data_IF_732075720761
#
_entry.id   IF_732075720761
#
_cell.length_a   1.000
_cell.length_b   1.000
_cell.length_c   1.000
_cell.angle_alpha   90.00
_cell.angle_beta   90.00
_cell.angle_gamma   90.00
#
_symmetry.space_group_name_H-M   'P 1'
#
loop_
_entity.id
_entity.type
_entity.pdbx_description
1 polymer ?
#
# COMPACT_ATOMS: atom_id res chain seq x y z
N UNK A 1 -16.49 -2.56 -14.25
CA UNK A 1 -15.11 -2.27 -13.22
C UNK A 1 -15.50 -1.52 -14.33
N UNK A 2 -15.75 -0.16 -13.63
CA UNK A 2 -15.42 0.97 -14.02
C UNK A 2 -14.55 1.82 -13.20
N UNK A 3 -14.24 1.73 -13.81
CA UNK A 3 -12.53 2.62 -12.81
C UNK A 3 -12.73 4.30 -13.33
N UNK A 4 -13.13 4.73 -12.07
CA UNK A 4 -13.38 6.35 -12.32
C UNK A 4 -11.74 6.83 -11.85
N UNK A 5 -10.74 6.90 -12.42
CA UNK A 5 -9.53 8.16 -12.27
C UNK A 5 -10.08 9.29 -11.70
N UNK A 6 -9.84 9.60 -10.04
CA UNK A 6 -10.10 10.70 -9.81
C UNK A 6 -9.72 11.81 -10.66
N UNK A 7 -8.18 11.34 -11.25
CA UNK A 7 -7.42 12.30 -11.70
C UNK A 7 -7.94 13.28 -13.11
N UNK A 8 -8.67 12.09 -13.93
CA UNK A 8 -9.20 12.36 -14.50
C UNK A 8 -10.68 13.23 -14.38
N UNK A 9 -10.99 13.14 -13.92
CA UNK A 9 -12.30 14.16 -13.03
C UNK A 9 -12.14 15.30 -12.70
N UNK A 10 -10.27 15.81 -12.09
CA UNK A 10 -9.63 16.81 -12.20
C UNK A 10 -9.52 17.17 -13.08
N UNK A 11 -9.32 16.64 -13.88
CA UNK A 11 -8.49 17.33 -14.98
C UNK A 11 -9.52 17.95 -16.03
N UNK A 12 -10.58 16.74 -15.90
CA UNK A 12 -12.06 17.53 -16.70
C UNK A 12 -13.27 18.57 -16.10
N UNK A 13 -12.39 18.86 -15.17
CA UNK A 13 -13.34 20.06 -14.16
C UNK A 13 -12.11 21.18 -14.35
N UNK A 14 -11.14 20.72 -14.75
CA UNK A 14 -10.02 22.19 -14.76
C UNK A 14 -10.20 22.70 -16.30
N UNK A 15 -10.19 21.81 -17.04
CA UNK A 15 -10.43 22.07 -17.76
C UNK A 15 -12.04 22.96 -18.59
N UNK A 16 -12.91 22.53 -18.24
CA UNK A 16 -14.52 22.92 -17.81
C UNK A 16 -14.25 24.09 -17.14
N UNK A 17 -14.09 24.11 -16.29
CA UNK A 17 -13.92 25.45 -15.56
C UNK A 17 -13.30 26.79 -16.09
N UNK A 18 -11.86 26.33 -16.94
CA UNK A 18 -11.57 27.44 -17.94
C UNK A 18 -11.72 28.00 -18.79
N UNK A 19 -12.65 27.01 -19.43
CA UNK A 19 -13.54 27.49 -21.02
C UNK A 19 -14.41 28.12 -20.60
N UNK A 20 -15.40 27.86 -19.08
CA UNK A 20 -16.41 29.19 -18.86
C UNK A 20 -15.93 29.93 -18.61
N UNK A 21 -15.06 30.18 -17.52
CA UNK A 21 -14.11 31.46 -17.07
C UNK A 21 -14.53 32.51 -18.45
N UNK A 22 -14.36 32.04 -19.72
CA UNK A 22 -14.30 32.95 -21.20
C UNK A 22 -15.68 33.61 -21.18
N UNK A 23 -16.59 32.63 -20.53
CA UNK A 23 -17.74 32.82 -21.54
C UNK A 23 -19.03 33.73 -20.47
N UNK A 24 -18.76 34.02 -19.44
CA UNK A 24 -19.25 35.02 -18.33
C UNK A 24 -18.59 35.67 -17.17
N UNK A 25 -18.61 37.28 -18.11
CA UNK A 25 -18.27 38.49 -17.33
C UNK A 25 -19.48 39.39 -17.37
N UNK A 26 -20.37 38.98 -16.90
CA UNK A 26 -21.74 39.53 -16.50
C UNK A 26 -22.46 39.01 -16.04
N UNK A 27 -22.88 39.06 -14.66
CA UNK A 27 -24.00 38.25 -14.08
C UNK A 27 -23.53 37.75 -12.64
N UNK A 28 -24.12 38.47 -11.30
CA UNK A 28 -24.01 37.67 -10.18
C UNK A 28 -24.20 36.72 -9.38
N UNK A 29 -23.03 36.35 -9.00
CA UNK A 29 -22.64 35.30 -8.77
C UNK A 29 -23.31 34.77 -7.08
N UNK A 30 -24.10 33.91 -6.93
CA UNK A 30 -24.51 33.37 -5.85
C UNK A 30 -23.74 31.75 -6.02
N UNK A 31 -23.24 31.92 -4.87
CA UNK A 31 -21.96 30.58 -4.17
C UNK A 31 -22.78 29.07 -4.27
N UNK A 32 -23.11 28.52 -5.52
CA UNK A 32 -23.28 27.24 -5.44
C UNK A 32 -22.53 26.41 -6.52
N UNK A 33 -21.64 25.97 -6.17
CA UNK A 33 -20.74 24.99 -6.57
C UNK A 33 -21.21 23.99 -7.48
N UNK A 34 -21.57 23.98 -8.54
CA UNK A 34 -22.16 22.42 -9.11
C UNK A 34 -21.11 21.69 -9.85
N UNK A 35 -21.10 20.33 -9.82
CA UNK A 35 -20.25 19.66 -9.91
C UNK A 35 -21.33 18.61 -11.36
N UNK A 36 -20.08 19.03 -12.33
CA UNK A 36 -20.86 17.96 -14.20
C UNK A 36 -19.94 16.44 -13.57
N UNK A 37 -21.38 15.79 -13.57
CA UNK A 37 -20.41 14.29 -13.82
C UNK A 37 -21.13 13.98 -15.35
N UNK A 38 -20.22 13.15 -15.84
CA UNK A 38 -20.14 12.59 -17.50
C UNK A 38 -19.87 10.87 -16.96
N UNK A 39 -21.10 10.46 -17.37
CA UNK A 39 -21.44 9.03 -17.45
C UNK A 39 -22.08 8.80 -18.91
N UNK A 40 -20.42 8.42 -19.63
CA UNK A 40 -20.62 7.05 -21.00
C UNK A 40 -20.74 5.94 -20.73
N UNK A 41 -22.41 5.70 -20.56
CA UNK A 41 -22.92 4.33 -21.29
C UNK A 41 -22.60 4.12 -22.31
N UNK A 42 -20.91 2.95 -22.67
CA UNK A 42 -20.79 2.06 -23.91
C UNK A 42 -22.11 1.28 -24.27
N UNK A 43 -22.53 1.02 -25.13
CA UNK A 43 -23.55 -0.03 -25.14
C UNK A 43 -22.92 -0.32 -27.09
N UNK A 44 -22.23 -1.55 -26.10
CA UNK A 44 -21.96 -2.35 -27.81
C UNK A 44 -23.06 -2.79 -28.23
N UNK A 45 -23.21 -2.37 -29.75
CA UNK A 45 -24.25 -2.89 -30.20
C UNK A 45 -23.17 -2.93 -32.10
N UNK A 46 -23.17 -4.54 -32.20
CA UNK A 46 -22.82 -5.26 -33.42
C UNK A 46 -24.11 -5.59 -34.21
N UNK A 47 -23.89 -4.36 -34.89
CA UNK A 47 -24.52 -4.52 -36.50
C UNK A 47 -25.12 -3.01 -37.43
N UNK A 48 -24.07 -3.49 -38.49
CA UNK A 48 -24.34 -1.90 -39.42
C UNK A 48 -25.15 -1.25 -39.58
N UNK A 49 -26.01 -0.20 -39.30
CA UNK A 49 -26.41 0.79 -40.23
C UNK A 49 -26.23 1.99 -40.02
N UNK A 50 -25.90 3.22 -41.35
CA UNK A 50 -25.53 4.52 -40.84
C UNK A 50 -26.74 4.98 -40.26
N UNK A 51 -27.04 5.24 -39.45
CA UNK A 51 -27.51 6.36 -38.32
C UNK A 51 -26.72 7.57 -37.28
N UNK A 52 -26.71 8.67 -37.90
CA UNK A 52 -26.10 9.49 -37.11
C UNK A 52 -27.02 9.76 -35.92
N UNK A 53 -26.48 9.22 -35.41
CA UNK A 53 -27.00 9.48 -33.52
C UNK A 53 -26.27 10.77 -33.12
N UNK A 54 -27.26 11.99 -32.84
CA UNK A 54 -26.96 12.69 -32.07
C UNK A 54 -26.67 12.66 -30.69
N UNK A 55 -25.53 12.38 -30.33
CA UNK A 55 -25.23 12.09 -28.61
C UNK A 55 -25.49 13.48 -27.80
N UNK A 56 -26.48 13.05 -27.44
CA UNK A 56 -27.10 13.73 -26.65
C UNK A 56 -26.53 13.46 -25.26
N UNK A 57 -25.84 14.45 -25.01
CA UNK A 57 -24.77 14.50 -23.14
C UNK A 57 -25.68 14.97 -22.52
N UNK A 58 -26.13 14.46 -21.74
CA UNK A 58 -27.19 15.12 -20.82
C UNK A 58 -26.49 15.09 -19.34
N UNK A 59 -26.10 16.51 -19.07
CA UNK A 59 -25.82 16.71 -17.93
C UNK A 59 -26.32 16.54 -16.63
N UNK A 60 -25.79 15.97 -15.79
CA UNK A 60 -26.65 15.67 -14.42
C UNK A 60 -25.78 16.77 -13.08
N UNK A 61 -26.87 17.97 -12.66
CA UNK A 61 -26.91 18.80 -11.52
C UNK A 61 -27.01 18.16 -10.38
N UNK A 62 -25.74 17.87 -9.96
CA UNK A 62 -26.32 17.05 -7.97
C UNK A 62 -25.34 18.00 -7.60
N UNK A 63 -26.05 18.41 -6.28
CA UNK A 63 -25.90 19.49 -5.39
C UNK A 63 -24.90 18.26 -4.22
N UNK A 64 -23.69 18.80 -4.13
CA UNK A 64 -22.45 17.60 -3.38
C UNK A 64 -23.07 18.06 -1.91
N UNK A 65 -23.93 19.34 -1.66
CA UNK A 65 -23.63 19.64 -0.01
C UNK A 65 -25.65 18.79 -0.07
N UNK A 66 -26.44 18.65 -0.36
CA UNK A 66 -27.47 17.77 -0.54
C UNK A 66 -26.89 16.28 -0.82
N UNK A 67 -26.23 15.56 0.40
CA UNK A 67 -25.97 13.89 0.13
C UNK A 67 -27.02 12.93 0.16
N UNK A 68 -28.38 13.07 0.12
CA UNK A 68 -29.27 12.23 0.27
C UNK A 68 -29.76 12.68 -1.33
N UNK A 69 -29.73 13.54 -2.29
CA UNK A 69 -30.01 13.72 -3.49
C UNK A 69 -28.63 13.41 -4.07
N UNK A 70 -27.62 13.43 -3.94
CA UNK A 70 -26.59 12.63 -4.47
C UNK A 70 -26.54 11.79 -4.84
N UNK A 71 -27.25 10.52 -3.43
CA UNK A 71 -27.05 9.19 -3.31
C UNK A 71 -28.18 8.52 -4.13
N UNK A 72 -29.50 9.12 -3.70
CA UNK A 72 -30.58 8.83 -4.80
C UNK A 72 -30.25 9.07 -6.57
N UNK A 73 -29.75 10.01 -6.71
CA UNK A 73 -28.88 10.13 -8.09
C UNK A 73 -27.98 9.00 -8.68
N UNK A 74 -27.55 8.34 -7.74
CA UNK A 74 -26.44 7.88 -7.95
C UNK A 74 -27.09 6.29 -8.07
N UNK A 75 -27.75 6.03 -7.18
CA UNK A 75 -28.52 4.96 -6.41
C UNK A 75 -29.75 4.58 -8.34
N UNK A 76 -30.30 5.77 -8.54
CA UNK A 76 -30.69 5.29 -10.04
C UNK A 76 -30.50 5.18 -11.52
N UNK A 77 -29.05 5.38 -11.52
CA UNK A 77 -27.77 4.42 -12.36
C UNK A 77 -27.17 3.87 -12.12
N UNK A 78 -26.70 3.53 -10.90
CA UNK A 78 -25.82 2.45 -10.87
C UNK A 78 -26.12 1.02 -10.33
N UNK A 79 -27.61 0.76 -10.51
CA UNK A 79 -28.26 -0.73 -10.23
C UNK A 79 -27.15 -1.10 -10.55
N UNK A 80 -26.60 -2.18 -9.55
CA UNK A 80 -25.60 -3.70 -9.75
C UNK A 80 -24.25 -3.29 -9.95
N UNK A 81 -23.91 -1.89 -9.77
CA UNK A 81 -22.52 -1.62 -10.34
C UNK A 81 -22.06 -1.85 -8.15
N UNK A 82 -20.30 -1.90 -8.47
CA UNK A 82 -19.58 -1.79 -7.75
C UNK A 82 -19.02 -0.02 -7.56
N UNK A 83 -19.04 0.37 -5.96
CA UNK A 83 -17.99 1.71 -5.99
C UNK A 83 -16.99 1.24 -5.55
N UNK A 84 -15.68 1.29 -5.92
CA UNK A 84 -14.03 1.22 -5.58
C UNK A 84 -13.40 2.02 -5.15
N UNK A 85 -12.98 2.39 -3.96
CA UNK A 85 -12.36 3.60 -3.26
C UNK A 85 -10.90 2.73 -3.61
N UNK A 86 -10.08 3.04 -4.55
CA UNK A 86 -8.79 2.65 -4.05
C UNK A 86 -7.94 3.74 -3.62
N UNK A 87 -6.47 3.40 -2.63
CA UNK A 87 -5.97 3.82 -2.21
C UNK A 87 -6.58 4.69 -0.74
N UNK A 88 -7.72 4.22 -0.44
CA UNK A 88 -8.52 5.09 0.60
C UNK A 88 -7.74 5.30 1.88
N UNK A 89 -6.05 4.44 2.31
CA UNK A 89 -5.17 5.04 3.38
C UNK A 89 -4.77 6.30 3.07
N UNK A 90 -5.10 6.90 1.89
CA UNK A 90 -4.17 8.34 1.49
C UNK A 90 -4.75 9.35 2.26
N UNK A 91 -6.63 9.18 2.59
CA UNK A 91 -7.11 9.87 3.36
C UNK A 91 -6.95 10.44 4.45
N UNK A 92 -7.32 11.56 4.78
CA UNK A 92 -7.17 11.98 6.34
C UNK A 92 -8.15 10.96 7.53
N UNK A 93 -7.68 10.61 8.75
CA UNK A 93 -8.23 9.93 9.33
C UNK A 93 -9.56 10.46 9.89
N UNK A 94 -9.63 11.74 10.02
CA UNK A 94 -11.44 11.86 10.07
C UNK A 94 -12.59 11.99 8.79
N UNK A 95 -11.56 12.46 7.60
CA UNK A 95 -12.10 11.85 6.21
C UNK A 95 -12.63 10.17 5.93
N UNK A 96 -11.65 9.59 6.47
CA UNK A 96 -11.72 8.11 6.30
C UNK A 96 -13.25 7.61 7.67
N UNK A 97 -13.21 8.42 9.05
CA UNK A 97 -14.11 7.94 10.22
C UNK A 97 -15.65 8.73 9.35
N UNK A 98 -15.67 9.80 9.04
CA UNK A 98 -16.89 10.30 8.25
C UNK A 98 -17.13 9.37 7.11
N UNK A 99 -16.44 9.21 5.87
CA UNK A 99 -16.81 8.13 4.97
C UNK A 99 -17.33 6.82 5.81
N UNK A 100 -16.52 6.16 6.77
CA UNK A 100 -17.04 5.19 7.29
C UNK A 100 -18.54 5.23 7.48
N UNK A 101 -18.73 6.12 8.66
CA UNK A 101 -20.21 5.98 9.00
C UNK A 101 -21.09 6.37 7.91
N UNK A 102 -20.80 6.91 7.00
CA UNK A 102 -21.83 6.43 5.81
C UNK A 102 -22.22 5.07 4.79
N UNK A 103 -21.69 4.38 5.13
CA UNK A 103 -21.30 3.09 4.68
C UNK A 103 -22.38 2.20 4.80
N UNK A 104 -23.21 2.80 6.07
CA UNK A 104 -24.05 1.71 6.59
C UNK A 104 -25.38 2.87 5.79
N UNK A 105 -25.52 3.70 5.27
CA UNK A 105 -26.48 4.43 4.86
C UNK A 105 -26.69 3.66 3.02
N UNK A 106 -25.22 3.67 2.47
CA UNK A 106 -24.74 3.10 1.23
C UNK A 106 -25.28 1.92 0.94
N UNK A 107 -25.74 0.80 2.08
CA UNK A 107 -25.79 -0.26 2.32
C UNK A 107 -27.16 -0.61 2.20
N UNK A 108 -27.52 0.18 2.83
CA UNK A 108 -29.69 0.66 3.11
C UNK A 108 -29.62 1.13 1.39
N UNK A 109 -29.16 2.04 0.71
CA UNK A 109 -29.28 2.09 -0.50
C UNK A 109 -29.00 1.34 -1.55
N UNK A 110 -28.84 0.20 -1.52
CA UNK A 110 -28.10 -1.58 -2.33
C UNK A 110 -26.47 -0.50 -3.19
N UNK A 111 -26.43 0.18 -2.37
CA UNK A 111 -24.97 0.55 -3.03
C UNK A 111 -24.08 -0.46 -2.80
N UNK A 112 -23.12 -1.06 -3.03
CA UNK A 112 -21.87 -2.04 -2.76
C UNK A 112 -20.40 -1.12 -2.90
N UNK A 113 -19.75 -1.18 -2.44
CA UNK A 113 -18.65 -0.50 -1.95
C UNK A 113 -17.67 -1.34 -1.82
N UNK A 114 -16.24 -1.15 -1.85
CA UNK A 114 -15.00 -2.00 -1.83
C UNK A 114 -13.89 -0.82 -1.86
N UNK A 115 -13.38 -1.17 -0.17
CA UNK A 115 -12.66 -0.30 -0.25
C UNK A 115 -10.95 -0.82 -0.60
N UNK A 116 -10.46 -0.04 -0.92
CA UNK A 116 -9.21 -0.60 -1.08
C UNK A 116 -7.45 -0.11 -0.24
N UNK A 117 -6.60 -0.32 0.25
CA UNK A 117 -6.34 0.14 1.22
C UNK A 117 -5.16 -0.72 1.51
N UNK A 118 -3.81 -0.38 1.80
CA UNK A 118 -2.70 -1.10 2.41
C UNK A 118 -2.85 -2.14 3.79
N UNK A 119 -3.88 -1.54 4.47
CA UNK A 119 -3.83 -2.24 6.00
C UNK A 119 -3.91 -3.72 5.95
N UNK A 120 -3.27 -4.01 6.86
CA UNK A 120 -3.19 -5.53 7.23
C UNK A 120 -4.52 -5.60 8.15
N UNK A 121 -5.11 -4.74 9.01
CA UNK A 121 -5.74 -4.71 10.06
C UNK A 121 -7.33 -5.11 9.49
N UNK A 122 -7.65 -6.03 9.28
CA UNK A 122 -9.51 -6.35 9.15
C UNK A 122 -10.36 -5.25 9.60
N UNK A 123 -9.80 -5.23 11.04
CA UNK A 123 -10.59 -4.26 11.79
C UNK A 123 -10.75 -2.99 11.73
N UNK A 124 -9.77 -2.09 11.17
CA UNK A 124 -9.45 -1.09 10.73
C UNK A 124 -11.15 -0.14 10.65
N UNK A 125 -11.93 -0.71 9.66
CA UNK A 125 -13.21 -0.03 8.96
C UNK A 125 -14.22 -0.38 10.39
N UNK A 126 -14.05 -1.53 10.81
CA UNK A 126 -14.88 -1.99 12.15
C UNK A 126 -14.51 -0.93 13.47
N UNK A 127 -13.46 -0.37 13.42
CA UNK A 127 -13.32 -0.25 14.52
C UNK A 127 -13.31 1.47 14.44
N UNK A 128 -13.39 2.14 12.93
CA UNK A 128 -14.06 3.55 12.77
C UNK A 128 -15.62 3.33 12.69
N UNK A 129 -16.12 2.35 12.33
CA UNK A 129 -17.83 2.37 12.77
C UNK A 129 -18.24 0.99 12.97
N UNK A 130 -18.68 1.25 14.61
CA UNK A 130 -18.61 -0.28 15.13
C UNK A 130 -19.63 -1.07 14.67
N UNK A 131 -20.83 -0.73 13.99
CA UNK A 131 -21.71 -1.09 13.33
C UNK A 131 -21.86 -1.76 12.24
N UNK A 132 -20.64 -1.64 11.68
CA UNK A 132 -20.32 -2.10 10.01
C UNK A 132 -19.74 -3.61 10.66
N UNK A 133 -19.91 -3.91 12.22
CA UNK A 133 -19.49 -5.50 12.43
C UNK A 133 -20.11 -6.49 12.06
N UNK A 134 -19.86 -7.77 10.98
CA UNK A 134 -20.67 -8.77 10.51
C UNK A 134 -21.30 -7.94 9.09
N UNK A 135 -21.05 -6.40 9.05
CA UNK A 135 -21.72 -6.04 7.42
C UNK A 135 -20.47 -5.86 5.99
N UNK A 136 -19.35 -6.21 7.07
CA UNK A 136 -18.04 -5.98 6.02
C UNK A 136 -17.29 -7.26 5.94
N UNK A 137 -17.01 -7.50 4.92
CA UNK A 137 -16.57 -8.63 4.67
C UNK A 137 -14.70 -8.27 4.00
N UNK A 138 -13.40 -8.82 4.33
CA UNK A 138 -12.06 -8.59 4.39
C UNK A 138 -11.94 -9.40 3.40
N UNK A 139 -10.51 -9.25 2.75
CA UNK A 139 -9.83 -9.80 1.39
C UNK A 139 -8.93 -9.48 1.55
N UNK A 140 -7.88 -10.24 2.00
CA UNK A 140 -6.46 -10.11 1.97
C UNK A 140 -6.01 -10.46 0.78
N UNK A 141 -5.21 -9.30 -0.65
CA UNK A 141 -4.31 -9.31 -0.98
C UNK A 141 -3.12 -9.25 -0.87
N UNK A 142 -2.38 -9.11 -0.17
CA UNK A 142 -1.12 -9.18 0.43
C UNK A 142 -0.39 -9.50 -0.28
N UNK A 143 -0.07 -11.52 -0.09
CA UNK A 143 1.04 -11.82 -0.43
C UNK A 143 0.30 -12.84 -1.89
N UNK A 144 1.40 -13.08 -2.41
CA UNK A 144 1.56 -13.43 -3.73
C UNK A 144 2.11 -15.39 -3.80
N UNK A 145 1.70 -16.35 -4.06
CA UNK A 145 2.24 -17.67 -4.00
C UNK A 145 3.33 -17.68 -5.14
N UNK A 146 4.64 -18.74 -5.08
CA UNK A 146 5.04 -18.55 -5.92
C UNK A 146 4.78 -19.07 -7.62
N UNK A 147 3.85 -19.98 -7.32
CA UNK A 147 2.83 -20.23 -8.29
C UNK A 147 2.38 -18.96 -9.14
N UNK A 148 1.85 -17.92 -8.27
CA UNK A 148 1.21 -16.85 -9.11
C UNK A 148 2.36 -16.15 -9.84
N UNK A 149 3.63 -16.10 -8.55
CA UNK A 149 4.56 -15.22 -9.86
C UNK A 149 5.63 -15.80 -10.68
N UNK A 150 5.67 -17.37 -10.50
CA UNK A 150 6.14 -17.78 -11.90
C UNK A 150 5.10 -17.50 -13.01
N UNK A 151 3.81 -17.72 -13.10
CA UNK A 151 2.63 -16.99 -14.21
C UNK A 151 3.28 -15.65 -14.46
N UNK A 152 3.25 -14.81 -13.97
CA UNK A 152 3.55 -13.45 -13.91
C UNK A 152 4.95 -13.12 -14.68
N UNK A 153 6.01 -14.22 -14.43
CA UNK A 153 7.18 -14.10 -15.34
C UNK A 153 6.62 -14.65 -16.52
N UNK A 154 6.15 -15.82 -16.64
CA UNK A 154 5.89 -16.20 -17.99
C UNK A 154 4.95 -15.54 -19.08
N UNK A 155 3.99 -14.98 -18.67
CA UNK A 155 3.35 -13.70 -18.84
C UNK A 155 4.22 -12.33 -19.67
N UNK A 156 5.57 -12.27 -19.34
CA UNK A 156 6.29 -10.80 -19.33
C UNK A 156 7.20 -12.02 -20.00
N UNK A 157 7.48 -12.92 -20.31
CA UNK A 157 8.62 -13.43 -21.52
C UNK A 157 7.90 -13.26 -22.34
N UNK A 158 6.61 -14.18 -23.18
CA UNK A 158 5.77 -14.12 -23.79
C UNK A 158 5.67 -12.51 -24.49
N UNK A 159 5.17 -11.46 -23.63
CA UNK A 159 4.90 -10.20 -23.72
C UNK A 159 6.48 -9.47 -24.48
N UNK A 160 7.33 -9.81 -24.29
CA UNK A 160 8.92 -9.67 -24.56
C UNK A 160 9.32 -10.18 -25.54
N UNK A 161 8.87 -11.48 -25.63
CA UNK A 161 9.58 -12.74 -26.71
C UNK A 161 10.71 -13.57 -26.11
N UNK A 162 11.11 -13.50 -25.02
CA UNK A 162 12.31 -13.96 -24.13
C UNK A 162 11.33 -15.23 -23.68
N UNK A 163 12.96 -16.24 -23.63
CA UNK A 163 13.01 -17.41 -22.32
C UNK A 163 14.32 -17.06 -21.70
N UNK A 164 13.45 -17.24 -20.75
CA UNK A 164 14.39 -16.96 -19.39
C UNK A 164 15.24 -18.30 -18.70
N UNK A 165 16.22 -18.53 -18.04
CA UNK A 165 16.45 -19.69 -17.59
C UNK A 165 15.94 -19.87 -16.29
N UNK A 166 14.63 -20.94 -16.32
CA UNK A 166 13.82 -21.49 -14.81
C UNK A 166 14.25 -21.06 -13.92
N UNK A 167 16.27 -21.65 -13.39
CA UNK A 167 16.58 -21.79 -11.92
C UNK A 167 16.57 -19.25 -11.90
N UNK A 168 16.84 -18.96 -13.14
CA UNK A 168 17.17 -17.33 -12.55
C UNK A 168 15.32 -16.92 -12.00
N UNK A 169 14.47 -17.24 -12.96
CA UNK A 169 13.56 -17.11 -12.14
C UNK A 169 13.10 -17.25 -10.86
N UNK A 170 13.36 -18.52 -10.38
CA UNK A 170 13.26 -18.96 -8.98
C UNK A 170 13.42 -18.40 -8.38
N UNK A 171 14.96 -17.96 -8.51
CA UNK A 171 16.04 -17.27 -7.72
C UNK A 171 14.96 -15.69 -7.64
N UNK A 172 14.80 -15.01 -8.41
CA UNK A 172 13.91 -13.91 -8.56
C UNK A 172 12.73 -14.44 -7.11
N UNK A 173 11.69 -15.44 -7.34
CA UNK A 173 10.77 -15.72 -6.82
C UNK A 173 11.01 -15.60 -5.27
N UNK A 174 12.50 -16.52 -4.92
CA UNK A 174 12.66 -16.81 -3.50
C UNK A 174 13.01 -15.84 -2.77
N UNK A 175 13.79 -14.75 -3.74
CA UNK A 175 14.17 -13.54 -3.01
C UNK A 175 13.19 -12.20 -2.44
N UNK A 176 12.16 -12.70 -3.51
CA UNK A 176 11.17 -11.69 -3.41
C UNK A 176 10.31 -11.54 -2.55
N UNK A 177 9.75 -12.60 -1.39
CA UNK A 177 9.39 -12.74 -0.34
C UNK A 177 7.76 -12.74 -0.46
N UNK A 178 7.51 -13.47 -1.50
CA UNK A 178 5.73 -13.25 -2.08
C UNK A 178 5.06 -11.88 -2.11
N UNK A 179 6.62 -10.80 -2.32
CA UNK A 179 6.01 -9.39 -3.35
C UNK A 179 6.33 -9.43 -4.65
N UNK A 180 5.09 -8.98 -5.01
CA UNK A 180 5.04 -8.83 -6.43
C UNK A 180 5.51 -7.63 -7.01
N UNK A 181 5.99 -6.58 -6.18
CA UNK A 181 6.54 -5.41 -6.42
C UNK A 181 8.48 -5.76 -6.66
N UNK A 182 8.50 -6.30 -5.39
CA UNK A 182 10.08 -6.77 -5.42
C UNK A 182 10.61 -7.82 -6.59
N UNK A 183 9.43 -8.48 -6.57
CA UNK A 183 9.65 -9.58 -7.84
C UNK A 183 10.08 -8.64 -9.38
N UNK A 184 8.97 -8.07 -9.54
CA UNK A 184 9.16 -6.80 -10.94
C UNK A 184 10.07 -6.15 -10.74
N UNK A 185 10.72 -5.45 -9.62
CA UNK A 185 11.61 -4.75 -9.62
C UNK A 185 13.21 -5.59 -9.78
N UNK A 186 13.19 -6.82 -9.53
CA UNK A 186 14.28 -7.49 -9.93
C UNK A 186 14.20 -8.35 -11.59
N UNK A 187 13.06 -8.43 -12.19
CA UNK A 187 12.73 -8.64 -13.40
C UNK A 187 13.09 -7.47 -14.10
N UNK A 188 12.61 -6.60 -14.42
CA UNK A 188 12.78 -5.42 -14.41
C UNK A 188 14.27 -4.78 -14.51
N UNK A 189 14.77 -5.24 -13.63
CA UNK A 189 16.51 -4.62 -13.48
C UNK A 189 17.67 -5.54 -14.04
N UNK A 190 17.29 -6.93 -14.01
CA UNK A 190 17.48 -8.17 -14.92
C UNK A 190 17.75 -7.80 -16.63
N UNK A 191 16.10 -7.42 -17.09
CA UNK A 191 15.64 -7.27 -18.17
C UNK A 191 16.55 -5.88 -19.15
N UNK A 192 16.92 -5.04 -17.89
CA UNK A 192 17.26 -3.70 -18.38
C UNK A 192 19.46 -3.74 -18.43
N UNK A 193 19.76 -4.87 -17.48
CA UNK A 193 21.38 -4.77 -17.74
C UNK A 193 21.40 -6.51 -18.90
N UNK A 194 20.66 -6.82 -19.45
CA UNK A 194 20.65 -7.14 -20.78
C UNK A 194 20.31 -6.80 -21.91
N UNK A 195 19.75 -4.97 -21.99
CA UNK A 195 19.55 -4.37 -22.81
C UNK A 195 18.20 -4.52 -23.40
N UNK A 196 17.28 -5.39 -22.81
CA UNK A 196 16.00 -5.91 -23.11
C UNK A 196 15.03 -4.73 -23.16
N UNK A 197 14.89 -3.90 -23.66
CA UNK A 197 14.30 -2.47 -23.83
C UNK A 197 12.54 -2.45 -24.28
N UNK A 198 12.74 -3.37 -24.96
CA UNK A 198 11.33 -3.44 -26.17
C UNK A 198 11.05 -5.15 -26.47
N UNK A 199 9.89 -5.61 -27.16
CA UNK A 199 9.83 -6.95 -27.15
C UNK A 199 10.28 -7.21 -28.31
N UNK A 200 11.54 -8.53 -28.42
CA UNK A 200 12.29 -9.14 -29.56
C UNK A 200 11.53 -9.53 -30.74
N UNK A 201 12.49 -8.70 -31.78
CA UNK A 201 11.91 -9.90 -32.66
C UNK A 201 11.96 -11.47 -33.40
N UNK A 202 13.24 -12.12 -32.76
CA UNK A 202 13.07 -13.64 -32.76
C UNK A 202 12.91 -13.77 -31.26
N UNK A 203 12.88 -15.39 -30.82
CA UNK A 203 12.90 -15.93 -29.21
C UNK A 203 14.22 -15.45 -28.69
N UNK A 204 14.38 -14.90 -27.81
CA UNK A 204 16.07 -14.83 -27.41
C UNK A 204 15.79 -15.61 -25.70
N UNK A 205 16.70 -16.52 -25.92
CA UNK A 205 17.21 -17.26 -24.59
C UNK A 205 18.40 -16.09 -23.60
N UNK A 206 17.78 -16.58 -22.42
CA UNK A 206 18.53 -15.59 -21.28
C UNK A 206 19.23 -16.43 -19.94
N UNK A 207 20.09 -17.07 -20.28
CA UNK A 207 20.75 -17.56 -19.67
C UNK A 207 21.89 -16.90 -18.23
N UNK A 208 22.30 -15.57 -18.37
CA UNK A 208 23.06 -15.02 -17.69
C UNK A 208 23.29 -14.75 -15.83
N UNK A 209 23.72 -15.63 -15.55
CA UNK A 209 23.18 -15.77 -13.59
C UNK A 209 23.99 -14.46 -13.45
N UNK A 210 25.11 -14.06 -13.54
CA UNK A 210 25.97 -12.91 -13.04
C UNK A 210 25.50 -11.56 -13.22
N UNK A 211 24.99 -11.73 -14.59
CA UNK A 211 23.73 -10.32 -14.80
C UNK A 211 22.58 -10.55 -13.57
N UNK A 212 22.40 -11.74 -13.33
CA UNK A 212 20.98 -11.65 -12.46
C UNK A 212 21.13 -11.69 -10.77
N UNK A 213 22.48 -12.08 -10.59
CA UNK A 213 23.58 -11.40 -9.27
C UNK A 213 23.31 -10.07 -9.13
N UNK A 214 23.99 -9.82 -10.26
CA UNK A 214 24.41 -8.11 -10.13
C UNK A 214 23.18 -7.46 -10.33
N UNK A 215 21.65 -7.62 -10.95
CA UNK A 215 20.59 -6.87 -10.86
C UNK A 215 19.90 -7.30 -9.54
N UNK A 216 19.95 -8.25 -8.70
CA UNK A 216 19.67 -8.36 -7.71
C UNK A 216 20.00 -8.12 -6.55
N UNK A 217 21.45 -7.94 -6.46
CA UNK A 217 22.40 -6.90 -5.59
C UNK A 217 21.95 -5.58 -5.58
N UNK A 218 22.15 -5.03 -6.99
CA UNK A 218 21.77 -3.40 -7.34
C UNK A 218 19.95 -3.03 -6.67
N UNK A 219 18.99 -3.71 -6.69
CA UNK A 219 17.87 -3.55 -6.38
C UNK A 219 18.06 -3.64 -4.58
N UNK A 220 18.29 -4.36 -4.37
CA UNK A 220 19.07 -4.51 -2.86
C UNK A 220 19.51 -3.23 -2.44
N UNK A 221 20.43 -2.87 -3.03
CA UNK A 221 21.37 -1.87 -2.12
C UNK A 221 20.59 -0.59 -2.51
N UNK A 222 20.28 -0.57 -3.47
CA UNK A 222 19.29 0.99 -3.55
C UNK A 222 17.87 0.80 -2.78
N UNK A 223 17.75 -0.24 -2.45
CA UNK A 223 16.28 -0.39 -1.12
C UNK A 223 17.11 -0.52 0.06
N UNK A 224 17.97 -0.99 0.55
CA UNK A 224 18.68 -0.64 1.51
C UNK A 224 19.31 0.95 2.29
N UNK A 225 19.47 1.60 1.49
CA UNK A 225 20.07 3.54 2.19
C UNK A 225 19.08 3.51 2.56
N UNK A 226 17.54 3.76 2.06
CA UNK A 226 16.75 4.38 2.36
C UNK A 226 16.36 3.93 3.76
N UNK A 227 15.84 2.52 3.80
CA UNK A 227 15.40 1.52 4.72
C UNK A 227 16.32 1.51 6.37
N UNK A 228 17.43 1.97 6.06
CA UNK A 228 18.68 2.09 6.74
C UNK A 228 18.73 3.16 7.51
N UNK A 229 18.29 5.09 6.47
CA UNK A 229 18.24 5.64 7.56
C UNK A 229 17.04 5.67 8.35
N UNK A 230 15.92 5.13 8.12
CA UNK A 230 14.47 4.97 8.10
C UNK A 230 14.54 4.35 9.84
N UNK A 231 15.41 3.36 9.78
CA UNK A 231 15.49 2.76 11.19
C UNK A 231 16.04 3.21 11.98
N UNK A 232 17.46 4.16 11.78
CA UNK A 232 18.38 4.69 12.53
C UNK A 232 17.20 6.06 13.27
N UNK A 233 16.76 6.88 12.12
CA UNK A 233 15.78 8.05 12.80
C UNK A 233 14.40 7.51 13.51
N UNK A 234 14.20 6.44 13.06
CA UNK A 234 12.76 6.03 14.09
C UNK A 234 13.58 5.34 15.40
N UNK A 235 14.55 4.94 15.38
CA UNK A 235 15.34 4.82 17.12
C UNK A 235 15.35 6.21 17.51
N UNK A 236 15.72 7.07 16.86
CA UNK A 236 16.50 8.53 17.72
C UNK A 236 14.82 9.22 18.70
N UNK A 237 15.51 9.60 19.71
CA UNK A 237 14.16 10.27 20.28
C UNK A 237 14.08 11.67 20.06
N UNK A 238 12.52 12.39 20.12
CA UNK A 238 12.35 13.33 19.82
C UNK A 238 12.73 14.45 20.92
N UNK A 239 12.69 13.95 22.38
CA UNK A 239 13.03 14.53 23.67
C UNK A 239 14.13 14.69 23.86
N UNK A 240 15.22 15.31 24.66
CA UNK A 240 16.54 14.67 25.11
C UNK A 240 16.28 13.93 26.59
N UNK A 241 15.15 13.23 26.60
CA UNK A 241 15.25 12.13 27.79
C UNK A 241 16.45 10.67 27.54
N UNK A 242 16.77 11.11 28.26
CA UNK A 242 18.27 9.39 28.00
C UNK A 242 17.43 8.86 28.11
N UNK A 243 16.46 8.00 29.01
CA UNK A 243 15.82 6.74 29.29
C UNK A 243 14.66 6.67 27.99
N UNK A 244 13.94 7.85 27.60
CA UNK A 244 13.28 6.96 26.59
C UNK A 244 13.47 6.53 24.99
N UNK A 245 15.31 7.36 24.96
CA UNK A 245 16.26 6.51 23.59
C UNK A 245 16.17 5.28 23.93
N UNK A 246 17.30 5.25 25.01
CA UNK A 246 16.92 3.47 24.99
C UNK A 246 15.96 2.38 25.30
N UNK A 247 14.87 2.73 25.41
CA UNK A 247 13.75 2.36 25.33
C UNK A 247 13.21 1.59 23.97
N UNK A 248 13.01 3.21 23.25
CA UNK A 248 13.08 2.76 21.44
C UNK A 248 13.99 2.26 21.32
N UNK A 249 15.07 2.00 21.14
CA UNK A 249 16.21 1.62 20.39
C UNK A 249 16.16 0.13 20.78
N UNK A 250 15.97 0.06 22.42
CA UNK A 250 15.89 -1.39 22.58
C UNK A 250 14.93 -2.20 21.90
N UNK A 251 13.55 -1.84 22.18
CA UNK A 251 11.96 -2.03 21.11
C UNK A 251 12.87 -2.43 19.73
N UNK A 252 12.96 -1.72 18.82
CA UNK A 252 13.66 -2.02 17.28
C UNK A 252 14.99 -2.87 17.29
N UNK A 253 16.10 -2.71 18.00
CA UNK A 253 17.01 -3.97 18.32
C UNK A 253 15.73 -5.04 18.75
N UNK A 254 15.16 -5.09 19.47
CA UNK A 254 14.23 -6.68 19.30
C UNK A 254 13.77 -7.14 18.00
N UNK A 255 12.69 -5.94 17.58
CA UNK A 255 12.04 -6.84 16.73
C UNK A 255 13.11 -6.54 15.00
N UNK A 256 13.72 -6.06 15.03
CA UNK A 256 15.11 -6.40 13.99
C UNK A 256 15.51 -7.97 14.11
N UNK A 257 15.97 -8.34 15.57
CA UNK A 257 16.19 -9.54 16.07
C UNK A 257 15.69 -10.95 15.47
N UNK A 258 13.73 -10.33 16.36
CA UNK A 258 12.77 -11.56 15.56
C UNK A 258 13.20 -11.33 14.08
N UNK A 259 12.93 -10.70 13.37
CA UNK A 259 12.86 -10.40 11.94
C UNK A 259 14.18 -11.21 11.39
N UNK A 260 15.07 -11.69 12.21
CA UNK A 260 16.38 -12.04 11.98
C UNK A 260 16.54 -13.87 12.10
N UNK A 261 15.82 -14.46 13.53
CA UNK A 261 15.57 -15.20 13.77
C UNK A 261 14.15 -16.08 13.04
N UNK A 262 12.99 -15.81 12.52
CA UNK A 262 12.17 -16.22 12.29
C UNK A 262 12.22 -16.26 10.57
N UNK A 263 11.09 -17.09 10.13
CA UNK A 263 11.27 -16.92 8.24
C UNK A 263 10.04 -16.36 8.34
N UNK A 264 10.08 -15.87 6.42
CA UNK A 264 9.43 -14.64 6.16
C UNK A 264 7.94 -14.68 6.37
N UNK A 265 6.93 -16.14 6.53
CA UNK A 265 5.83 -16.29 6.82
C UNK A 265 5.52 -15.67 8.26
N UNK A 266 6.83 -16.00 9.36
CA UNK A 266 6.37 -15.91 10.45
C UNK A 266 6.57 -14.07 10.46
N UNK A 267 7.20 -13.38 10.06
CA UNK A 267 7.56 -12.35 10.09
C UNK A 267 6.49 -11.65 9.37
N UNK A 268 5.97 -12.00 8.08
CA UNK A 268 4.74 -11.71 7.32
C UNK A 268 3.08 -11.82 8.52
N UNK A 269 3.11 -12.41 8.88
CA UNK A 269 2.17 -12.72 9.93
C UNK A 269 2.08 -11.88 11.22
N UNK A 270 3.68 -11.57 11.63
CA UNK A 270 3.79 -10.32 12.72
C UNK A 270 4.19 -11.34 14.35
N UNK A 271 4.29 -10.34 14.97
CA UNK A 271 5.12 -11.04 16.53
C UNK A 271 3.71 -10.63 17.75
N UNK A 272 3.57 -11.68 18.22
CA UNK A 272 2.74 -11.57 19.16
C UNK A 272 3.17 -10.65 20.31
N UNK A 273 2.70 -9.67 21.15
CA UNK A 273 3.44 -8.93 22.20
C UNK A 273 4.25 -9.79 23.17
N UNK A 274 3.58 -10.62 24.05
CA UNK A 274 4.52 -11.50 24.25
C UNK A 274 5.83 -12.26 23.93
N UNK A 275 6.21 -12.48 22.48
CA UNK A 275 7.46 -12.53 21.70
C UNK A 275 8.02 -11.61 21.78
N UNK A 276 7.59 -10.04 21.27
CA UNK A 276 8.69 -9.29 21.49
C UNK A 276 9.14 -9.16 23.04
N UNK A 277 7.87 -9.45 23.98
CA UNK A 277 8.70 -9.22 25.10
C UNK A 277 9.65 -10.01 25.92
N UNK A 278 9.18 -11.56 25.13
CA UNK A 278 9.73 -12.28 25.78
C UNK A 278 12.00 -12.52 25.41
N UNK A 279 11.63 -11.68 24.11
CA UNK A 279 12.44 -11.34 23.20
C UNK A 279 13.66 -10.42 24.14
N UNK A 280 13.13 -9.12 24.09
CA UNK A 280 13.51 -7.80 24.15
C UNK A 280 14.23 -8.54 26.19
N UNK A 281 13.36 -9.49 26.98
CA UNK A 281 13.94 -9.67 28.22
C UNK A 281 15.13 -10.49 28.06
N UNK A 282 15.34 -11.31 26.53
CA UNK A 282 16.07 -12.24 26.89
C UNK A 282 17.65 -11.05 26.31
N UNK A 283 17.59 -10.37 25.55
CA UNK A 283 18.03 -9.66 25.15
C UNK A 283 19.12 -8.66 26.21
N UNK A 284 18.41 -8.18 26.99
CA UNK A 284 18.06 -7.21 28.09
C UNK A 284 19.06 -8.22 29.30
N UNK A 285 18.66 -9.38 29.29
CA UNK A 285 19.67 -9.81 30.49
C UNK A 285 21.12 -10.24 29.74
N UNK A 286 21.19 -10.62 28.53
CA UNK A 286 22.64 -10.63 27.64
C UNK A 286 23.11 -9.72 27.72
N UNK A 287 22.76 -7.99 27.51
CA UNK A 287 23.19 -6.71 27.90
C UNK A 287 23.19 -6.04 28.60
N UNK A 288 23.41 -7.17 30.30
CA UNK A 288 22.73 -6.54 31.46
C UNK A 288 22.12 -5.05 31.87
N UNK A 289 20.98 -4.80 31.09
CA UNK A 289 19.85 -3.74 31.37
C UNK A 289 18.83 -4.35 32.05
N UNK A 290 18.00 -3.37 32.53
CA UNK A 290 16.89 -3.48 33.30
C UNK A 290 15.97 -4.14 32.24
N UNK A 291 14.80 -5.03 32.62
CA UNK A 291 14.07 -5.34 31.90
C UNK A 291 12.63 -4.13 32.10
N UNK A 292 12.13 -4.44 30.85
CA UNK A 292 10.92 -3.17 30.59
C UNK A 292 9.46 -3.64 31.24
N UNK A 293 8.66 -3.02 31.61
CA UNK A 293 7.34 -3.59 31.96
C UNK A 293 6.60 -3.54 30.87
N UNK A 294 5.60 -5.11 30.33
CA UNK A 294 4.82 -5.06 29.07
C UNK A 294 3.51 -3.33 29.39
N UNK A 295 3.48 -2.88 30.47
CA UNK A 295 2.69 -1.63 30.20
C UNK A 295 3.77 -0.07 29.04
N UNK A 296 5.17 -0.21 29.38
CA UNK A 296 5.91 0.60 28.88
C UNK A 296 6.40 0.36 27.89
N UNK A 297 6.59 -0.88 27.40
CA UNK A 297 6.35 -1.82 25.90
C UNK A 297 5.25 -1.10 25.05
N UNK A 298 4.03 -0.89 25.56
CA UNK A 298 2.99 -0.82 24.61
C UNK A 298 2.90 0.42 24.11
N UNK A 299 2.93 1.24 25.59
CA UNK A 299 3.20 2.80 25.43
C UNK A 299 4.12 3.04 23.58
N UNK A 300 4.99 2.71 24.16
CA UNK A 300 6.15 3.03 23.37
C UNK A 300 6.20 2.55 21.65
N UNK A 301 5.20 1.34 21.98
CA UNK A 301 4.74 0.58 20.66
C UNK A 301 4.05 1.90 19.96
N UNK A 302 2.92 2.29 20.58
CA UNK A 302 1.88 3.23 19.91
C UNK A 302 2.33 4.64 19.55
N UNK A 303 3.99 5.01 20.22
CA UNK A 303 4.61 6.32 19.84
C UNK A 303 5.18 5.85 18.47
N UNK A 304 5.68 4.64 18.77
CA UNK A 304 6.41 4.50 17.28
C UNK A 304 5.69 4.75 16.31
N UNK A 305 4.28 3.67 16.17
CA UNK A 305 3.52 3.75 15.50
C UNK A 305 3.35 5.21 14.49
N UNK A 306 2.36 6.16 15.86
CA UNK A 306 2.00 7.16 15.62
C UNK A 306 2.83 8.35 15.00
N UNK A 307 4.43 7.94 15.16
CA UNK A 307 5.27 8.63 14.60
C UNK A 307 5.62 8.41 13.32
N UNK A 308 5.77 7.16 12.64
CA UNK A 308 5.46 7.16 11.51
C UNK A 308 4.27 7.33 10.79
N UNK A 309 2.96 7.16 11.59
CA UNK A 309 1.94 7.92 10.54
C UNK A 309 1.93 9.59 10.41
N UNK A 310 2.58 9.99 11.50
CA UNK A 310 2.56 11.61 11.22
C UNK A 310 3.67 12.20 10.14
N UNK A 311 4.69 11.79 10.07
CA UNK A 311 5.89 11.61 9.53
C UNK A 311 5.82 12.35 8.39
N UNK A 312 4.67 11.62 7.21
CA UNK A 312 4.64 11.98 5.91
C UNK A 312 3.48 12.70 5.67
N UNK A 313 3.41 14.47 5.79
CA UNK A 313 2.69 14.79 5.07
C UNK A 313 2.06 15.05 3.70
N UNK A 314 2.31 13.84 2.85
CA UNK A 314 2.58 13.54 1.69
C UNK A 314 1.74 12.46 1.80
N UNK A 315 1.26 11.68 3.03
CA UNK A 315 0.19 10.51 2.82
C UNK A 315 0.74 9.36 1.62
N UNK A 316 2.06 8.89 1.45
CA UNK A 316 2.53 7.61 0.61
C UNK A 316 3.50 7.36 1.38
N UNK A 317 3.06 7.03 2.80
CA UNK A 317 4.14 6.32 3.57
C UNK A 317 3.56 5.12 4.15
N UNK A 318 4.24 3.55 3.99
CA UNK A 318 4.40 2.21 4.76
C UNK A 318 5.13 2.32 5.93
N UNK A 319 3.78 2.70 7.30
CA UNK A 319 4.83 2.43 8.52
C UNK A 319 6.03 0.73 8.24
N UNK A 320 7.10 0.94 9.07
CA UNK A 320 7.67 -0.13 8.99
C UNK A 320 7.24 -1.21 10.10
N UNK A 321 6.60 -0.66 11.28
CA UNK A 321 5.77 -1.34 12.20
C UNK A 321 4.91 -1.01 12.52
N UNK A 322 3.72 -1.83 12.43
CA UNK A 322 2.10 -1.30 12.67
C UNK A 322 1.91 -1.98 14.19
N UNK A 323 1.87 -1.80 14.95
CA UNK A 323 1.18 -2.20 16.74
C UNK A 323 -0.55 -2.73 16.52
N UNK A 324 -0.82 -3.54 16.40
CA UNK A 324 -2.21 -3.70 16.37
C UNK A 324 -3.01 -3.75 17.99
N UNK A 325 -2.92 -2.73 18.65
CA UNK A 325 -3.97 -2.82 19.82
C UNK A 325 -4.58 -3.73 20.29
N UNK A 326 -5.41 -3.88 19.17
CA UNK A 326 -6.64 -4.97 19.57
C UNK A 326 -6.15 -6.35 19.50
N UNK A 327 -5.54 -6.94 18.81
CA UNK A 327 -4.87 -8.11 18.75
C UNK A 327 -3.88 -8.03 19.36
N UNK A 328 -2.81 -7.18 20.03
CA UNK A 328 -1.69 -7.47 20.52
C UNK A 328 -0.67 -7.71 19.82
N UNK A 329 -0.50 -7.21 18.53
CA UNK A 329 0.87 -7.63 17.94
C UNK A 329 1.37 -6.87 16.96
N UNK A 330 2.54 -6.46 17.16
CA UNK A 330 3.13 -5.87 16.62
C UNK A 330 3.80 -6.62 14.88
N UNK A 331 3.18 -6.00 13.54
CA UNK A 331 2.93 -6.03 11.91
C UNK A 331 4.32 -5.54 11.60
N UNK A 332 5.13 -5.76 10.48
CA UNK A 332 6.23 -5.96 9.93
C UNK A 332 5.38 -5.54 8.35
N UNK A 333 5.15 -3.91 8.09
CA UNK A 333 4.75 -3.54 6.91
C UNK A 333 5.67 -3.49 5.87
N UNK A 334 6.91 -2.97 6.02
CA UNK A 334 7.91 -2.53 5.38
C UNK A 334 8.55 -3.68 4.40
N UNK A 335 7.64 -3.99 2.83
CA UNK A 335 8.23 -4.66 2.17
C UNK A 335 9.70 -5.28 2.11
N UNK A 336 10.40 -4.06 2.17
CA UNK A 336 11.46 -3.94 1.83
C UNK A 336 12.77 -4.32 2.65
N UNK A 337 12.50 -4.92 3.91
CA UNK A 337 12.82 -5.47 4.80
C UNK A 337 12.86 -7.04 4.56
N UNK A 338 12.19 -7.32 4.11
CA UNK A 338 11.83 -8.92 3.50
C UNK A 338 13.11 -9.36 2.63
N UNK A 339 13.10 -8.49 1.81
CA UNK A 339 13.73 -8.32 0.56
C UNK A 339 15.11 -8.67 0.92
N UNK A 340 15.65 -7.43 1.70
CA UNK A 340 16.64 -7.35 2.92
C UNK A 340 17.41 -8.53 3.10
N UNK A 341 16.31 -9.10 4.23
CA UNK A 341 16.52 -10.36 4.44
C UNK A 341 16.83 -11.90 3.97
N UNK A 342 16.49 -11.71 2.82
CA UNK A 342 16.13 -12.76 2.18
C UNK A 342 17.35 -12.72 1.47
N UNK A 343 17.75 -11.69 0.97
CA UNK A 343 19.27 -11.66 -0.04
C UNK A 343 20.11 -11.80 0.75
N UNK A 344 20.10 -10.85 1.88
CA UNK A 344 21.69 -10.32 2.80
C UNK A 344 21.21 -9.80 4.27
N UNK A 345 21.16 -10.79 5.12
CA UNK A 345 20.80 -11.02 6.29
C UNK A 345 21.82 -10.23 7.37
N UNK A 346 23.13 -9.95 6.93
CA UNK A 346 24.01 -9.02 7.35
C UNK A 346 23.83 -7.64 7.43
N UNK A 347 23.28 -7.03 6.32
CA UNK A 347 22.71 -5.63 6.83
C UNK A 347 21.42 -5.41 7.45
N UNK A 348 20.91 -6.32 8.12
CA UNK A 348 19.83 -6.22 9.04
C UNK A 348 20.95 -6.13 10.48
N UNK A 349 21.72 -7.03 10.48
CA UNK A 349 22.45 -7.41 11.88
C UNK A 349 23.64 -5.90 11.93
N UNK A 350 24.54 -5.90 10.58
CA UNK A 350 25.21 -4.23 10.78
C UNK A 350 23.55 -2.91 11.32
N UNK A 351 22.75 -3.35 11.13
CA UNK A 351 22.46 -1.75 11.75
C UNK A 351 21.77 -2.14 13.04
N UNK A 352 21.67 -3.67 13.33
CA UNK A 352 21.31 -3.73 14.96
C UNK A 352 22.78 -3.56 15.95
N UNK A 353 23.62 -3.67 14.99
CA UNK A 353 25.21 -3.03 15.40
C UNK A 353 25.52 -1.61 15.74
N UNK A 354 24.96 -0.76 15.04
CA UNK A 354 25.33 0.54 14.71
C UNK A 354 23.70 1.06 15.82
N UNK A 355 23.32 0.44 16.22
CA UNK A 355 21.96 0.83 17.45
C UNK A 355 22.26 0.32 18.48
N UNK A 356 23.47 -0.25 18.74
CA UNK A 356 23.70 -1.14 19.82
C UNK A 356 24.86 0.04 20.43
N UNK A 357 25.92 0.56 19.43
CA UNK A 357 26.81 1.20 19.81
C UNK A 357 26.46 2.87 19.90
N UNK A 358 25.39 3.19 19.21
CA UNK A 358 24.96 4.73 19.40
C UNK A 358 24.49 5.21 20.62
#
# INVERSE_FOLDING_TARGET
VIGVDVRQIEQSITEEVSSNRIANLSGNISNKKNYKLNLNAEMDNEHGSAHKETLKTSYLTVDINNLREFLDTICSKTVGKYFVFDNFHYLAPTVQQEFCSLLKEFNYRGIKVIIVGVWKDASRITAMAPDLINRCGHIDIGTWSDKELLEVAQKGEKALNIQIEPKIVQKFVNCSANNIGIFKDFMQKYCQKLCITQTETQELKVDDFSLADEATKEVVEEAYAPLHDRIINLAKPQRKRKESKRMRQRIIITLLTLILENNSIKVQSGFALSEVKDCMDKLSRIDGEELIGISNLTQELGVIHEREENRDTNRNFIPLFYYDKANKKVLVLEPTIYEIKSFDKAKISEIIKELKES
#
